data_IF_504224949444
#
_entry.id   IF_504224949444
#
_cell.length_a   1.000
_cell.length_b   1.000
_cell.length_c   1.000
_cell.angle_alpha   90.00
_cell.angle_beta   90.00
_cell.angle_gamma   90.00
#
_symmetry.space_group_name_H-M   'P 1'
#
loop_
_entity.id
_entity.type
_entity.pdbx_description
1 polymer ?
#
# COMPACT_ATOMS: atom_id res chain seq x y z
N UNK A 1 -15.40 1.25 11.35
CA UNK A 1 -15.22 0.86 9.88
C UNK A 1 -13.63 0.64 9.68
N UNK A 2 -13.40 -0.76 9.46
CA UNK A 2 -11.75 -0.59 9.53
C UNK A 2 -11.43 -0.87 8.20
N UNK A 3 -10.56 -0.42 8.10
CA UNK A 3 -9.46 -0.43 7.29
C UNK A 3 -8.15 -1.04 7.72
N UNK A 4 -8.19 -2.25 6.56
CA UNK A 4 -6.23 -2.89 7.21
C UNK A 4 -5.68 -2.19 6.48
N UNK A 5 -4.30 -1.78 6.58
CA UNK A 5 -3.22 -0.58 6.51
C UNK A 5 -1.82 -2.15 6.83
N UNK A 6 -1.26 -1.87 5.03
CA UNK A 6 -0.08 -2.90 5.69
C UNK A 6 1.04 -1.90 4.89
N UNK A 7 2.34 -1.42 6.12
CA UNK A 7 3.36 -0.13 5.27
C UNK A 7 4.71 -1.00 5.16
N UNK A 8 5.48 -0.77 4.46
CA UNK A 8 6.43 -1.01 4.31
C UNK A 8 7.99 0.29 5.10
N UNK A 9 8.30 0.09 5.90
CA UNK A 9 8.97 1.16 6.37
C UNK A 9 10.22 1.37 5.92
N UNK A 10 10.60 2.51 5.45
CA UNK A 10 12.03 2.76 4.86
C UNK A 10 13.24 2.18 5.62
N UNK A 11 13.83 1.42 4.70
CA UNK A 11 15.25 1.10 5.18
C UNK A 11 15.23 0.07 6.14
N UNK A 12 14.24 -0.66 6.77
CA UNK A 12 13.91 -1.79 7.41
C UNK A 12 13.85 -2.72 6.43
N UNK A 13 12.24 -2.46 5.53
CA UNK A 13 11.79 -2.37 4.54
C UNK A 13 10.37 -4.21 5.81
N UNK A 14 10.83 -3.71 6.66
CA UNK A 14 9.99 -5.03 7.53
C UNK A 14 8.29 -4.66 6.94
N UNK A 15 7.61 -5.65 7.11
CA UNK A 15 6.25 -4.83 6.79
C UNK A 15 5.42 -5.18 8.30
N UNK A 16 4.61 -4.22 8.26
CA UNK A 16 3.37 -4.01 9.70
C UNK A 16 2.71 -3.87 9.05
N UNK A 17 1.33 -4.48 9.79
CA UNK A 17 0.07 -4.69 9.91
C UNK A 17 -0.88 -4.59 10.76
N UNK A 18 -1.52 -3.06 10.75
CA UNK A 18 -2.50 -2.98 11.55
C UNK A 18 -3.77 -2.99 10.78
N UNK A 19 -4.86 -2.92 11.69
CA UNK A 19 -6.40 -2.67 11.82
C UNK A 19 -6.89 -1.34 12.35
N UNK A 20 -7.40 -0.52 11.24
CA UNK A 20 -8.00 0.54 11.55
C UNK A 20 -7.37 1.74 11.94
N UNK A 21 -6.00 1.65 11.88
CA UNK A 21 -5.41 3.13 12.52
C UNK A 21 -3.88 2.44 11.69
N UNK A 22 -3.37 4.07 10.91
CA UNK A 22 -2.27 3.75 10.25
C UNK A 22 -0.95 3.43 11.17
N UNK A 23 -0.32 2.77 10.02
CA UNK A 23 1.26 2.63 10.99
C UNK A 23 2.01 3.94 10.97
N UNK A 24 3.37 3.62 11.84
CA UNK A 24 3.72 4.45 11.99
C UNK A 24 5.15 4.39 11.30
N UNK A 25 6.02 5.33 11.08
CA UNK A 25 7.52 5.84 10.45
C UNK A 25 7.41 5.87 9.31
N UNK A 26 8.60 6.21 8.39
CA UNK A 26 8.67 6.53 7.30
C UNK A 26 8.33 5.76 6.38
N UNK A 27 7.75 5.74 5.30
CA UNK A 27 6.78 4.45 5.09
C UNK A 27 6.05 4.19 3.39
N UNK A 28 5.76 3.02 2.97
CA UNK A 28 4.83 3.47 1.63
C UNK A 28 3.72 2.50 2.76
N UNK A 29 2.38 3.08 2.19
CA UNK A 29 1.10 1.93 3.35
C UNK A 29 0.26 2.01 2.31
N UNK A 30 -0.30 1.14 2.48
CA UNK A 30 -1.65 0.40 1.24
C UNK A 30 -2.61 0.16 2.68
N UNK A 31 -3.52 0.81 1.82
CA UNK A 31 -4.77 0.98 2.59
C UNK A 31 -5.52 -0.07 1.78
N UNK A 32 -6.35 -0.80 2.65
CA UNK A 32 -7.16 -1.17 2.13
C UNK A 32 -8.43 -1.29 3.09
N UNK A 33 -9.67 -1.23 2.48
CA UNK A 33 -11.11 -0.95 2.97
C UNK A 33 -11.83 -2.15 3.00
N UNK A 34 -11.83 -3.04 4.15
CA UNK A 34 -12.24 -3.79 4.70
C UNK A 34 -14.39 -3.34 4.53
N UNK A 35 -15.03 -2.81 4.23
CA UNK A 35 -15.63 -2.74 4.01
C UNK A 35 -16.39 -3.04 2.33
N UNK A 36 -15.81 -2.61 1.58
CA UNK A 36 -15.46 -2.62 0.37
C UNK A 36 -16.33 -4.20 0.05
N UNK A 37 -15.69 -4.60 0.44
CA UNK A 37 -15.39 -6.62 0.43
C UNK A 37 -14.06 -6.99 -0.64
N UNK A 38 -13.49 -6.00 -0.15
CA UNK A 38 -12.18 -6.29 -1.51
C UNK A 38 -11.18 -7.91 -1.33
N UNK A 39 -11.59 -8.42 -2.33
CA UNK A 39 -11.19 -10.38 -2.46
C UNK A 39 -9.45 -9.82 -2.65
N UNK A 40 -8.59 -10.94 -2.10
CA UNK A 40 -7.54 -11.09 -2.26
C UNK A 40 -7.19 -11.26 -4.14
N UNK A 41 -7.91 -11.62 -4.71
CA UNK A 41 -7.49 -11.43 -6.24
C UNK A 41 -7.32 -9.91 -6.59
N UNK A 42 -8.46 -9.29 -6.22
CA UNK A 42 -8.92 -7.83 -6.53
C UNK A 42 -8.01 -6.65 -6.26
N UNK A 43 -7.61 -7.34 -4.81
CA UNK A 43 -5.93 -6.55 -4.41
C UNK A 43 -4.44 -6.52 -5.07
N UNK A 44 -4.63 -7.92 -5.17
CA UNK A 44 -3.59 -8.22 -6.33
C UNK A 44 -3.43 -7.50 -7.82
N UNK A 45 -4.54 -7.98 -8.37
CA UNK A 45 -4.93 -6.71 -9.52
C UNK A 45 -4.68 -5.40 -9.19
N UNK A 46 -5.22 -4.48 -8.17
CA UNK A 46 -4.75 -3.18 -7.68
C UNK A 46 -3.03 -3.22 -7.63
N UNK A 47 -2.88 -3.82 -7.57
CA UNK A 47 -1.21 -4.10 -6.98
C UNK A 47 -0.69 -3.71 -8.07
N UNK A 48 -1.01 -4.70 -9.19
CA UNK A 48 -0.30 -4.40 -10.30
C UNK A 48 -0.57 -3.21 -11.35
N UNK A 49 -1.94 -2.65 -11.21
CA UNK A 49 -1.88 -1.62 -11.75
C UNK A 49 -0.96 -0.26 -10.83
N UNK A 50 -0.81 -0.55 -9.72
CA UNK A 50 -0.20 0.98 -9.33
C UNK A 50 1.53 0.07 -9.21
N UNK A 51 1.84 -0.94 -9.72
CA UNK A 51 3.11 -0.68 -10.01
C UNK A 51 3.57 -0.37 -11.63
N UNK A 52 2.44 -0.76 -12.32
CA UNK A 52 2.65 -0.40 -13.88
C UNK A 52 2.57 1.53 -14.07
N UNK A 53 2.14 1.92 -13.29
CA UNK A 53 2.06 3.19 -13.07
C UNK A 53 3.04 3.97 -12.83
N UNK A 54 3.72 3.74 -11.27
CA UNK A 54 5.25 3.86 -11.03
C UNK A 54 6.40 3.38 -11.87
N UNK A 55 5.87 2.29 -12.49
CA UNK A 55 7.63 2.08 -13.80
C UNK A 55 7.26 2.60 -14.70
N UNK A 56 5.88 3.38 -15.46
CA UNK A 56 5.94 4.18 -16.46
C UNK A 56 6.11 5.71 -16.11
N UNK A 57 5.59 5.85 -15.07
CA UNK A 57 5.42 7.21 -14.62
C UNK A 57 6.72 8.04 -14.59
N UNK A 58 7.44 9.25 -15.18
CA UNK A 58 8.68 9.61 -15.30
C UNK A 58 8.37 10.90 -14.54
N UNK A 59 7.32 11.59 -13.83
CA UNK A 59 7.19 12.84 -13.56
C UNK A 59 6.70 12.82 -12.16
N UNK A 60 6.58 11.53 -11.47
CA UNK A 60 6.00 11.40 -9.81
C UNK A 60 7.56 12.25 -9.10
N UNK A 61 6.70 12.72 -7.50
CA UNK A 61 7.95 13.07 -6.58
C UNK A 61 8.95 12.05 -6.16
N UNK A 62 8.73 10.68 -6.59
CA UNK A 62 9.74 9.62 -6.25
C UNK A 62 11.26 9.99 -6.43
N UNK A 63 11.78 9.72 -5.96
CA UNK A 63 13.49 10.26 -6.21
C UNK A 63 13.72 8.45 -6.47
N UNK A 64 14.68 8.83 -7.71
CA UNK A 64 15.34 7.56 -8.37
C UNK A 64 16.17 7.40 -7.99
#
# INVERSE_FOLDING_TARGET
MASQYLGIERGAQSLTVTTGTSTTGKKLELVVDLTAGFTRREVLESLDKLRDFIVNTRATPFVQ
#
